data_IF_243206532503
#
_entry.id   IF_243206532503
#
_cell.length_a   1.000
_cell.length_b   1.000
_cell.length_c   1.000
_cell.angle_alpha   90.00
_cell.angle_beta   90.00
_cell.angle_gamma   90.00
#
_symmetry.space_group_name_H-M   'P 1'
#
loop_
_entity.id
_entity.type
_entity.pdbx_description
1 polymer ?
#
# COMPACT_ATOMS: atom_id res chain seq x y z
N UNK A 1 1.54 -3.50 -23.69
CA UNK A 1 1.82 -2.31 -22.80
C UNK A 1 2.34 -3.68 -21.86
N UNK A 2 3.32 -3.26 -21.19
CA UNK A 2 4.13 -4.52 -20.33
C UNK A 2 3.33 -4.08 -18.70
N UNK A 3 2.70 -4.89 -18.10
CA UNK A 3 1.19 -4.70 -16.89
C UNK A 3 2.49 -4.84 -15.43
N UNK A 4 3.42 -4.87 -15.67
CA UNK A 4 4.78 -4.16 -14.49
C UNK A 4 4.71 -2.86 -14.63
N UNK A 5 4.98 -2.42 -16.12
CA UNK A 5 4.76 -0.61 -16.00
C UNK A 5 3.75 0.17 -15.69
N UNK A 6 2.30 -0.93 -16.20
CA UNK A 6 1.20 -0.01 -15.91
C UNK A 6 1.16 -0.40 -14.03
N UNK A 7 1.26 -0.97 -13.13
CA UNK A 7 1.51 -1.67 -11.92
C UNK A 7 2.27 -0.15 -11.18
N UNK A 8 3.23 0.03 -12.06
CA UNK A 8 4.13 0.86 -11.56
C UNK A 8 3.45 2.41 -11.54
N UNK A 9 3.26 2.50 -12.35
CA UNK A 9 2.63 3.86 -12.91
C UNK A 9 1.85 4.30 -12.16
N UNK A 10 0.67 3.04 -11.91
CA UNK A 10 -0.67 3.41 -10.88
C UNK A 10 0.33 3.66 -9.44
N UNK A 11 1.30 3.16 -9.15
CA UNK A 11 2.11 3.20 -7.81
C UNK A 11 2.16 4.89 -7.45
N UNK A 12 3.20 5.32 -9.05
CA UNK A 12 3.30 6.42 -8.39
C UNK A 12 2.17 7.92 -8.59
N UNK A 13 1.01 7.35 -9.25
CA UNK A 13 -0.42 8.04 -9.95
C UNK A 13 -0.78 7.92 -8.45
N UNK A 14 -1.02 6.94 -7.25
CA UNK A 14 -1.36 6.90 -5.99
C UNK A 14 -1.08 7.42 -4.98
N UNK A 15 0.51 7.51 -5.25
CA UNK A 15 1.70 8.36 -3.98
C UNK A 15 1.19 9.95 -4.19
N UNK A 16 1.39 10.05 -5.61
CA UNK A 16 1.21 11.38 -6.49
C UNK A 16 -0.34 11.80 -5.56
N UNK A 17 -0.95 11.10 -5.56
CA UNK A 17 -2.61 11.42 -4.68
C UNK A 17 -2.34 11.73 -3.25
N UNK A 18 -1.74 10.55 -3.07
CA UNK A 18 -2.07 10.29 -1.34
C UNK A 18 -1.31 11.58 -0.92
N UNK A 19 0.02 12.33 -1.22
CA UNK A 19 0.46 13.65 -0.78
C UNK A 19 -0.14 14.35 -0.87
N UNK A 20 -1.13 14.93 -2.16
CA UNK A 20 -1.91 16.27 -2.38
C UNK A 20 -3.10 16.16 -1.28
N UNK A 21 -3.75 14.83 -1.07
CA UNK A 21 -4.98 14.49 0.08
C UNK A 21 -4.39 14.56 1.85
N UNK A 22 -3.19 14.35 1.75
CA UNK A 22 -2.17 15.15 3.02
C UNK A 22 -2.46 16.20 3.11
N UNK A 23 -1.80 16.82 2.49
CA UNK A 23 -1.65 18.28 2.18
C UNK A 23 -2.74 18.95 2.60
N UNK A 24 -4.20 18.74 1.81
CA UNK A 24 -4.93 19.29 1.89
C UNK A 24 -6.14 19.20 3.44
N UNK A 25 -5.27 18.31 3.93
CA UNK A 25 -6.27 17.73 5.35
C UNK A 25 -6.76 16.44 5.21
N UNK A 26 -7.22 15.43 4.09
CA UNK A 26 -7.94 14.82 3.37
C UNK A 26 -7.51 13.63 3.82
N UNK A 27 -7.04 12.76 5.64
CA UNK A 27 -6.51 11.79 6.11
C UNK A 27 -6.59 10.53 5.50
N UNK A 28 -7.80 10.64 5.86
CA UNK A 28 -8.56 9.28 5.42
C UNK A 28 -8.19 8.79 4.05
N UNK A 29 -8.70 9.72 2.99
CA UNK A 29 -8.16 9.38 1.88
C UNK A 29 -6.49 9.21 1.32
N UNK A 30 -6.32 10.24 2.08
CA UNK A 30 -4.72 10.15 2.02
C UNK A 30 -4.05 8.60 2.20
N UNK A 31 -4.51 8.20 3.06
CA UNK A 31 -4.45 6.92 3.86
C UNK A 31 -4.45 5.45 2.74
N UNK A 32 -5.42 5.50 2.01
CA UNK A 32 -6.35 4.78 1.10
C UNK A 32 -5.31 4.80 0.09
N UNK A 33 -4.91 6.16 -0.42
CA UNK A 33 -4.13 5.77 -1.90
C UNK A 33 -2.71 5.64 -1.54
N UNK A 34 -2.37 6.03 -0.11
CA UNK A 34 -1.31 5.57 -0.04
C UNK A 34 -1.25 3.68 0.39
N UNK A 35 -1.90 3.41 0.89
CA UNK A 35 -2.13 1.76 0.59
C UNK A 35 -2.02 1.10 -0.67
N UNK A 36 -2.81 1.98 -1.41
CA UNK A 36 -2.83 1.52 -2.87
C UNK A 36 -1.89 1.69 -3.89
N UNK A 37 -0.89 2.48 -3.70
CA UNK A 37 0.50 2.86 -4.00
C UNK A 37 1.47 1.38 -3.50
N UNK A 38 1.56 1.60 -2.40
CA UNK A 38 2.05 0.17 -1.94
C UNK A 38 1.99 -1.21 -2.28
N UNK A 39 0.12 -1.32 -2.46
CA UNK A 39 -0.05 -2.68 -3.37
C UNK A 39 0.28 -2.59 -4.60
N UNK A 40 -0.10 -2.05 -5.53
CA UNK A 40 0.74 -1.96 -6.50
C UNK A 40 1.76 -2.07 -6.89
N UNK A 41 2.86 -1.58 -6.18
CA UNK A 41 4.24 -1.76 -6.12
C UNK A 41 4.31 -2.79 -5.66
N UNK A 42 3.70 -3.83 -4.82
CA UNK A 42 4.13 -4.88 -4.05
C UNK A 42 3.57 -5.89 -5.21
N UNK A 43 2.26 -5.36 -6.07
CA UNK A 43 2.01 -6.76 -6.98
C UNK A 43 2.83 -6.89 -8.10
N UNK A 44 3.41 -5.64 -8.27
CA UNK A 44 4.42 -5.52 -9.34
C UNK A 44 5.74 -6.77 -9.19
N UNK A 45 6.27 -6.79 -7.74
CA UNK A 45 7.24 -7.62 -7.37
C UNK A 45 7.04 -8.75 -7.63
N UNK A 46 5.36 -9.30 -7.06
CA UNK A 46 5.23 -10.55 -6.98
C UNK A 46 4.97 -10.99 -8.39
N UNK A 47 4.65 -10.31 -9.59
CA UNK A 47 4.32 -10.46 -11.01
C UNK A 47 5.98 -10.34 -11.35
N UNK A 48 6.68 -10.21 -11.15
CA UNK A 48 8.19 -10.55 -11.47
C UNK A 48 9.12 -12.22 -11.10
N UNK A 49 7.81 -12.59 -9.92
CA UNK A 49 7.81 -13.94 -9.67
C UNK A 49 6.97 -15.03 -10.19
N UNK A 50 6.25 -14.62 -11.13
CA UNK A 50 4.66 -15.22 -11.60
C UNK A 50 4.17 -15.16 -10.29
N UNK A 51 4.02 -14.75 -9.50
CA UNK A 51 3.30 -14.95 -8.33
C UNK A 51 1.56 -13.84 -8.80
N UNK A 52 0.99 -14.77 -8.40
CA UNK A 52 -0.91 -13.76 -8.86
C UNK A 52 -1.73 -13.69 -7.66
N UNK A 53 -1.39 -12.85 -6.68
CA UNK A 53 -2.64 -12.66 -5.85
C UNK A 53 -4.14 -11.77 -6.06
N UNK A 54 -4.96 -12.80 -5.46
CA UNK A 54 -6.24 -12.80 -6.28
C UNK A 54 -6.65 -11.32 -4.76
N UNK A 55 -6.17 -11.31 -3.52
CA UNK A 55 -7.00 -10.79 -2.47
C UNK A 55 -5.47 -9.91 -1.76
N UNK A 56 -6.49 -8.71 -1.08
CA UNK A 56 -5.08 -7.67 -0.75
C UNK A 56 -4.49 -8.44 0.46
N UNK A 57 -5.19 -9.07 1.57
CA UNK A 57 -4.58 -10.50 2.82
C UNK A 57 -3.58 -11.18 1.69
N UNK A 58 -3.97 -11.94 0.55
CA UNK A 58 -3.22 -12.99 -0.13
C UNK A 58 -2.01 -12.50 -0.52
N UNK A 59 -1.97 -11.10 -1.02
CA UNK A 59 -1.00 -10.08 -1.37
C UNK A 59 0.66 -9.75 -0.65
N UNK A 60 0.02 -9.87 0.25
CA UNK A 60 0.35 -9.36 2.15
C UNK A 60 1.23 -10.39 2.62
N UNK A 61 0.33 -11.75 2.22
CA UNK A 61 1.21 -13.09 3.03
C UNK A 61 1.67 -13.13 2.14
N UNK A 62 1.87 -13.45 0.71
CA UNK A 62 2.60 -13.96 -0.50
C UNK A 62 4.20 -12.76 -0.37
N UNK A 63 4.10 -12.12 -0.12
CA UNK A 63 5.05 -10.84 -0.16
C UNK A 63 6.03 -10.73 0.93
N UNK A 64 5.65 -11.34 2.02
CA UNK A 64 6.26 -11.66 3.63
C UNK A 64 6.71 -12.94 3.16
N UNK A 65 6.38 -13.82 2.44
CA UNK A 65 6.66 -15.46 2.17
C UNK A 65 8.01 -14.61 0.86
N UNK A 66 7.61 -14.50 0.03
CA UNK A 66 8.75 -14.43 -1.14
C UNK A 66 9.38 -13.51 -1.24
N UNK A 67 9.83 -12.21 0.16
CA UNK A 67 10.81 -11.19 -0.06
C UNK A 67 11.40 -11.11 1.37
N UNK A 68 10.07 -11.15 2.28
CA UNK A 68 10.85 -11.38 3.76
C UNK A 68 11.32 -11.65 3.96
N UNK A 69 10.77 -13.16 4.35
CA UNK A 69 11.36 -14.66 4.91
C UNK A 69 13.04 -15.15 4.27
N UNK A 70 12.58 -14.54 3.06
CA UNK A 70 14.01 -14.66 2.27
C UNK A 70 14.67 -13.59 1.99
N UNK A 71 14.78 -12.55 3.20
CA UNK A 71 15.94 -11.37 3.25
C UNK A 71 15.82 -10.85 2.03
N UNK A 72 14.75 -10.76 1.49
CA UNK A 72 15.49 -9.54 -0.09
C UNK A 72 14.64 -8.68 0.35
N UNK A 73 13.84 -8.10 1.32
CA UNK A 73 13.16 -6.95 2.06
C UNK A 73 12.97 -6.43 3.45
N UNK A 74 13.17 -5.32 3.39
CA UNK A 74 13.05 -4.45 5.00
C UNK A 74 12.01 -5.15 5.50
N UNK A 75 11.81 -6.00 6.74
CA UNK A 75 10.94 -6.07 7.75
C UNK A 75 10.14 -4.89 8.05
N UNK A 76 10.75 -3.60 8.33
CA UNK A 76 10.37 -2.45 8.92
C UNK A 76 8.96 -1.94 7.54
N UNK A 77 9.97 -2.08 5.86
CA UNK A 77 8.74 -1.46 4.76
C UNK A 77 7.50 -2.41 4.83
N UNK A 78 7.93 -3.23 5.35
CA UNK A 78 6.54 -4.67 4.86
C UNK A 78 5.40 -4.37 6.05
N UNK A 79 5.47 -3.99 6.97
CA UNK A 79 5.31 -4.00 8.56
C UNK A 79 4.44 -2.44 8.54
N UNK A 80 4.74 -1.56 7.47
CA UNK A 80 4.09 -0.35 6.71
C UNK A 80 3.44 -0.64 6.15
N UNK A 81 3.73 -1.81 4.98
CA UNK A 81 2.51 -2.01 3.93
C UNK A 81 1.03 -2.90 4.61
N UNK A 82 1.48 -3.84 5.40
CA UNK A 82 0.65 -4.47 6.62
C UNK A 82 -0.56 -3.33 7.39
N UNK A 83 0.61 -2.51 7.73
CA UNK A 83 -0.03 -1.64 8.38
C UNK A 83 -0.91 -0.39 7.53
N UNK A 84 -0.92 0.24 6.59
CA UNK A 84 -1.31 0.90 5.53
C UNK A 84 -2.50 -0.08 5.50
N UNK A 85 -2.61 -1.39 4.90
CA UNK A 85 -3.80 -2.17 4.99
C UNK A 85 -4.86 -1.63 5.66
N UNK A 86 -4.56 -1.86 7.27
CA UNK A 86 -5.62 -2.22 8.64
C UNK A 86 -6.01 -0.69 8.34
N UNK A 87 -5.20 0.31 8.38
CA UNK A 87 -5.63 1.71 8.06
C UNK A 87 -6.28 1.98 7.37
N UNK A 88 -6.31 1.80 5.93
CA UNK A 88 -7.20 1.59 4.57
C UNK A 88 -8.55 0.86 5.11
N UNK A 89 -8.69 0.16 5.60
CA UNK A 89 -9.89 -0.78 6.53
C UNK A 89 -10.48 0.10 7.06
N UNK A 90 -10.10 0.69 8.11
CA UNK A 90 -10.44 2.04 8.65
C UNK A 90 -11.07 2.99 8.13
N UNK A 91 -10.18 3.55 7.34
CA UNK A 91 -10.43 5.34 6.48
C UNK A 91 -11.39 4.74 5.30
N UNK A 92 -11.43 3.44 5.02
CA UNK A 92 -12.68 3.44 3.56
C UNK A 92 -14.20 2.95 4.33
N UNK A 93 -13.96 2.12 5.74
CA UNK A 93 -15.13 1.71 6.21
C UNK A 93 -15.57 1.93 7.76
N UNK A 94 -14.71 2.98 8.27
CA UNK A 94 -15.14 3.05 9.71
C UNK A 94 -16.22 4.21 9.91
N UNK A 95 -17.21 3.42 10.74
CA UNK A 95 -18.53 4.35 10.90
C UNK A 95 -17.67 6.08 11.22
N UNK A 96 -16.86 5.43 12.15
CA UNK A 96 -16.65 6.83 12.93
C UNK A 96 -14.75 6.93 12.49
N UNK A 97 -13.97 6.63 11.42
CA UNK A 97 -13.35 6.81 11.20
C UNK A 97 -12.51 8.34 11.42
N UNK A 98 -11.47 8.39 12.47
CA UNK A 98 -10.76 10.21 12.28
C UNK A 98 -9.02 10.13 12.01
N UNK A 99 -8.96 9.21 11.35
CA UNK A 99 -7.43 9.26 10.55
C UNK A 99 -6.46 10.83 11.23
N UNK A 100 -5.74 11.27 12.12
CA UNK A 100 -5.76 12.05 12.30
C UNK A 100 -3.99 12.52 11.55
N UNK A 101 -3.59 13.79 11.18
CA UNK A 101 -2.76 14.25 10.60
C UNK A 101 -1.42 13.31 11.09
N UNK A 102 -0.94 12.85 12.41
CA UNK A 102 0.31 12.30 12.95
C UNK A 102 0.15 10.75 12.54
N UNK A 103 -1.44 10.14 12.47
CA UNK A 103 -1.51 8.91 12.12
C UNK A 103 -1.44 8.67 10.67
N UNK A 104 -2.01 9.38 9.52
CA UNK A 104 -1.90 9.39 7.94
C UNK A 104 -0.29 9.74 7.51
N UNK A 105 0.64 10.14 8.58
CA UNK A 105 2.04 10.54 8.57
C UNK A 105 2.95 10.16 8.48
N UNK A 106 2.24 8.69 9.37
CA UNK A 106 3.39 6.99 9.29
C UNK A 106 3.04 6.41 8.08
N UNK A 107 2.42 6.82 7.13
CA UNK A 107 2.16 5.49 6.12
C UNK A 107 2.37 6.74 4.84
N UNK A 108 2.36 8.20 5.04
CA UNK A 108 2.90 8.72 3.94
C UNK A 108 4.19 9.31 3.95
#
# INVERSE_FOLDING_TARGET
>A
MDEKKILINNAHEKLEAAKNLFENGFYNDSVSRAYYAMFFSAKALLFKKNIHPKTHRGLISQFGIEFVKKNEFKKELFDLLARAQEDREEADYGLFSSIDQNEAKIII
#
